data_IF_295567713167
#
_entry.id   IF_295567713167
#
_cell.length_a   1.000
_cell.length_b   1.000
_cell.length_c   1.000
_cell.angle_alpha   90.00
_cell.angle_beta   90.00
_cell.angle_gamma   90.00
#
_symmetry.space_group_name_H-M   'P 1'
#
loop_
_entity.id
_entity.type
_entity.pdbx_description
1 polymer ?
#
# COMPACT_ATOMS: atom_id res chain seq x y z
N UNK A 1 13.79 20.65 7.32
CA UNK A 1 13.67 19.18 6.28
C UNK A 1 12.00 18.56 6.29
N UNK A 2 11.88 18.27 5.42
CA UNK A 2 10.84 18.10 4.35
C UNK A 2 10.57 16.07 4.69
N UNK A 3 9.31 15.91 5.20
CA UNK A 3 9.00 14.65 5.66
C UNK A 3 8.46 13.92 4.29
N UNK A 4 9.01 12.52 4.11
CA UNK A 4 7.90 12.24 3.03
C UNK A 4 6.23 12.13 3.56
N UNK A 5 6.14 11.99 2.19
CA UNK A 5 4.23 11.97 2.18
C UNK A 5 4.05 10.38 2.17
N UNK A 6 3.50 9.89 3.39
CA UNK A 6 2.74 8.83 3.82
C UNK A 6 1.57 7.98 3.48
N UNK A 7 1.66 6.95 2.36
CA UNK A 7 0.68 6.35 1.47
C UNK A 7 0.40 4.63 1.53
N UNK A 8 -0.76 4.90 1.85
CA UNK A 8 -1.47 3.35 1.94
C UNK A 8 -1.49 3.17 0.73
N UNK A 9 -1.97 1.86 0.42
CA UNK A 9 -2.26 0.76 -0.68
C UNK A 9 -3.08 0.04 -0.36
N UNK A 10 -4.45 0.27 -1.00
CA UNK A 10 -5.83 -0.51 -0.93
C UNK A 10 -5.74 -1.34 -2.09
N UNK A 11 -6.07 -2.45 -1.62
CA UNK A 11 -6.13 -3.82 -2.67
C UNK A 11 -4.54 -3.91 -3.52
N UNK A 12 -4.10 -4.87 -3.46
CA UNK A 12 -2.66 -5.03 -3.90
C UNK A 12 -2.86 -5.91 -5.17
N UNK A 13 -3.82 -5.94 -6.21
CA UNK A 13 -3.66 -6.75 -7.65
C UNK A 13 -2.62 -5.95 -8.61
N UNK A 14 -3.12 -6.30 -9.52
CA UNK A 14 -1.94 -6.14 -10.55
C UNK A 14 -1.89 -4.46 -11.19
N UNK A 15 -2.46 -3.57 -11.06
CA UNK A 15 -2.68 -2.44 -10.78
C UNK A 15 -1.44 -1.75 -9.64
N UNK A 16 -2.07 -2.33 -8.32
CA UNK A 16 -1.42 -2.08 -7.01
C UNK A 16 0.56 -2.50 -7.50
N UNK A 17 0.92 -3.06 -8.23
CA UNK A 17 2.23 -3.19 -8.67
C UNK A 17 2.84 -2.32 -9.40
N UNK A 18 1.87 -1.94 -10.77
CA UNK A 18 2.34 -1.00 -10.97
C UNK A 18 2.39 0.70 -10.02
N UNK A 19 1.49 1.38 -9.55
CA UNK A 19 1.79 2.04 -8.55
C UNK A 19 3.20 1.86 -7.61
N UNK A 20 3.12 0.82 -7.24
CA UNK A 20 3.85 0.66 -6.12
C UNK A 20 5.72 0.79 -6.50
N UNK A 21 5.57 0.39 -7.96
CA UNK A 21 6.87 0.54 -8.69
C UNK A 21 6.82 2.20 -8.56
N UNK A 22 6.32 3.14 -9.21
CA UNK A 22 5.95 4.16 -8.83
C UNK A 22 6.53 4.85 -7.96
N UNK A 23 5.68 4.63 -7.18
CA UNK A 23 5.95 4.95 -5.54
C UNK A 23 7.49 5.08 -5.31
N UNK A 24 7.99 3.51 -5.36
CA UNK A 24 9.13 3.34 -5.07
C UNK A 24 10.32 3.90 -5.58
N UNK A 25 10.08 4.70 -6.57
CA UNK A 25 11.17 5.73 -7.47
C UNK A 25 10.99 7.51 -6.61
N UNK A 26 9.91 7.55 -6.02
CA UNK A 26 9.83 8.70 -5.31
C UNK A 26 10.46 8.89 -4.33
N UNK A 27 11.63 10.05 -3.96
CA UNK A 27 12.27 10.22 -2.78
C UNK A 27 11.49 10.57 -1.77
N UNK A 28 10.68 10.91 -1.80
CA UNK A 28 9.44 12.41 -1.09
C UNK A 28 8.29 11.01 -0.91
N UNK A 29 7.93 9.68 -0.84
CA UNK A 29 6.97 8.67 -1.02
C UNK A 29 7.29 7.92 -0.43
N UNK A 30 6.78 7.22 1.09
CA UNK A 30 7.12 6.13 1.71
C UNK A 30 5.49 5.84 1.67
N UNK A 31 5.43 3.94 1.58
CA UNK A 31 4.49 3.05 1.99
C UNK A 31 5.36 2.69 3.42
N UNK A 32 3.30 3.03 4.04
CA UNK A 32 3.49 2.49 5.19
C UNK A 32 2.38 1.46 5.64
N UNK A 33 1.78 1.01 4.55
CA UNK A 33 1.19 -0.03 4.95
C UNK A 33 0.08 -0.41 3.95
N UNK A 34 -0.67 -1.29 3.36
CA UNK A 34 -1.31 -2.18 2.50
C UNK A 34 -2.67 -2.99 2.86
N UNK A 35 -3.33 -2.87 2.25
CA UNK A 35 -4.50 -3.80 2.66
C UNK A 35 -4.78 -4.80 1.78
N UNK A 36 -5.43 -5.27 1.59
CA UNK A 36 -6.56 -6.58 0.52
C UNK A 36 -7.71 -7.33 1.47
N UNK A 37 -8.74 -7.28 1.19
CA UNK A 37 -9.87 -8.52 1.81
C UNK A 37 -9.78 -9.90 1.86
N UNK A 38 -8.69 -10.16 0.58
CA UNK A 38 -8.51 -11.34 0.57
C UNK A 38 -7.13 -11.94 1.60
N UNK A 39 -6.94 -12.88 2.42
CA UNK A 39 -6.11 -12.98 3.51
C UNK A 39 -4.72 -13.23 3.12
N UNK A 40 -3.54 -12.95 3.65
CA UNK A 40 -2.31 -12.85 3.32
C UNK A 40 -2.17 -12.36 2.29
N UNK A 41 -2.81 -11.67 1.06
CA UNK A 41 -2.81 -11.44 -0.37
C UNK A 41 -1.62 -9.92 0.03
N UNK A 42 -2.03 -9.00 1.10
CA UNK A 42 -1.31 -7.55 1.14
C UNK A 42 0.12 -8.06 1.76
N UNK A 43 0.29 -9.49 2.80
CA UNK A 43 1.75 -9.49 3.10
C UNK A 43 2.36 -10.08 1.89
N UNK A 44 2.04 -10.75 1.08
CA UNK A 44 2.49 -11.30 0.15
C UNK A 44 2.84 -10.04 -1.03
N UNK A 45 2.08 -9.40 -1.11
CA UNK A 45 2.03 -7.79 -2.01
C UNK A 45 3.63 -7.22 -1.40
N UNK A 46 3.82 -7.04 0.36
CA UNK A 46 4.44 -6.00 0.60
C UNK A 46 5.93 -6.91 0.76
N UNK A 47 5.87 -8.15 1.09
CA UNK A 47 7.30 -8.87 0.39
C UNK A 47 7.97 -9.01 -0.62
N UNK A 48 6.93 -8.95 -1.70
CA UNK A 48 7.45 -8.93 -3.44
C UNK A 48 8.29 -7.61 -3.88
N UNK A 49 8.22 -6.55 -2.85
CA UNK A 49 8.91 -5.14 -2.72
C UNK A 49 10.14 -5.00 -1.87
N UNK A 50 10.26 -6.06 -0.95
CA UNK A 50 10.78 -6.83 0.35
C UNK A 50 10.81 -5.21 1.52
N UNK A 51 9.45 -5.46 1.27
CA UNK A 51 8.50 -3.77 2.10
C UNK A 51 8.21 -4.84 3.57
N UNK A 52 8.87 -6.17 4.28
CA UNK A 52 9.10 -6.68 5.21
C UNK A 52 8.71 -6.27 6.56
N UNK A 53 9.03 -4.84 6.80
CA UNK A 53 8.55 -3.97 8.33
C UNK A 53 7.42 -3.43 8.00
N UNK A 54 6.99 -3.04 6.91
CA UNK A 54 5.70 -2.59 6.30
C UNK A 54 4.15 -3.47 6.93
N UNK A 55 3.34 -2.74 7.72
CA UNK A 55 2.19 -3.57 8.60
C UNK A 55 1.22 -4.29 7.17
N UNK A 56 0.78 -5.65 7.02
CA UNK A 56 -0.09 -5.79 6.11
C UNK A 56 -1.39 -6.01 6.77
N UNK A 57 -2.73 -5.88 6.25
CA UNK A 57 -4.04 -5.35 6.68
C UNK A 57 -4.89 -6.28 6.03
N UNK A 58 -5.73 -6.91 6.48
CA UNK A 58 -7.14 -7.70 5.92
C UNK A 58 -8.13 -7.12 5.42
N UNK A 59 -8.40 -5.38 6.18
CA UNK A 59 -9.47 -4.77 5.89
C UNK A 59 -9.00 -3.17 5.77
N UNK A 60 -9.62 -2.44 5.05
CA UNK A 60 -9.42 -0.88 4.68
C UNK A 60 -9.37 -0.26 5.51
N UNK A 61 -10.58 -0.03 7.28
CA UNK A 61 -10.53 0.36 8.13
C UNK A 61 -8.92 0.52 9.15
N UNK A 62 -8.62 -0.75 9.42
CA UNK A 62 -7.16 -0.59 10.04
C UNK A 62 -6.03 0.46 9.12
N UNK A 63 -5.86 0.06 8.11
CA UNK A 63 -4.77 0.87 7.58
C UNK A 63 -5.68 2.05 7.59
N UNK A 64 -6.51 2.85 7.25
CA UNK A 64 -6.91 4.25 7.47
C UNK A 64 -6.97 4.66 8.80
N UNK A 65 -6.25 3.56 9.98
CA UNK A 65 -5.95 4.34 11.46
C UNK A 65 -4.32 4.76 11.25
N UNK A 66 -3.43 4.49 10.22
CA UNK A 66 -2.22 4.67 10.05
C UNK A 66 -2.66 6.90 9.72
N UNK A 67 -1.31 6.87 9.89
CA UNK A 67 -0.87 8.46 9.76
C UNK A 67 -0.72 8.52 8.03
N UNK A 68 -1.85 9.13 7.40
CA UNK A 68 -1.70 8.52 6.15
C UNK A 68 -2.02 9.94 5.54
N UNK A 69 -1.27 10.15 4.38
CA UNK A 69 -1.34 11.89 3.84
C UNK A 69 -1.86 11.42 2.37
N UNK A 70 -1.90 10.26 2.07
CA UNK A 70 -2.48 9.84 1.10
C UNK A 70 -2.83 8.15 0.55
N UNK A 71 -3.83 7.86 0.12
CA UNK A 71 -4.28 6.06 -0.50
C UNK A 71 -4.22 6.12 -1.85
N UNK A 72 -3.42 5.05 -2.13
CA UNK A 72 -3.89 4.61 -3.58
C UNK A 72 -4.98 3.39 -3.53
N UNK A 73 -6.33 3.73 -3.95
CA UNK A 73 -6.80 2.50 -4.48
C UNK A 73 -6.80 1.86 -5.04
N UNK A 74 -6.50 0.80 -5.19
CA UNK A 74 -6.14 -0.19 -6.47
C UNK A 74 -7.12 -1.33 -7.16
N UNK A 75 -8.77 -1.20 -5.80
CA UNK A 75 -9.49 -2.70 -5.88
C UNK A 75 -9.85 -2.45 -7.59
N UNK A 76 -10.23 -4.14 -7.76
CA UNK A 76 -10.44 -4.29 -9.11
C UNK A 76 -12.43 -4.05 -9.12
N UNK A 77 -12.63 -2.97 -10.14
CA UNK A 77 -13.82 -1.96 -10.00
C UNK A 77 -14.50 -3.01 -11.48
N UNK A 78 -15.46 -4.13 -10.98
CA UNK A 78 -16.04 -4.39 -12.07
C UNK A 78 -17.41 -4.32 -12.70
N UNK A 79 -17.86 -3.01 -11.91
CA UNK A 79 -19.37 -2.73 -12.04
C UNK A 79 -19.02 -2.05 -13.85
#
# INVERSE_FOLDING_TARGET
MERKLRIGIIGTGGIAHSHMRSYLQMDDVEIVGASDIVPGKARAFLDEFELNDVPAFENNAELLKLDLDGVSVCTYNTT
#
